data_IF_401571273092
#
_entry.id   IF_401571273092
#
_cell.length_a   1.000
_cell.length_b   1.000
_cell.length_c   1.000
_cell.angle_alpha   90.00
_cell.angle_beta   90.00
_cell.angle_gamma   90.00
#
_symmetry.space_group_name_H-M   'P 1'
#
loop_
_entity.id
_entity.type
_entity.pdbx_description
1 polymer ?
#
# COMPACT_ATOMS: atom_id res chain seq x y z
N UNK A 1 2.33 -24.63 5.95
CA UNK A 1 2.33 -23.37 6.93
C UNK A 1 1.56 -22.31 6.79
N UNK A 2 1.29 -21.70 7.97
CA UNK A 2 0.72 -20.13 8.28
C UNK A 2 0.97 -19.22 7.02
N UNK A 3 2.29 -18.99 7.01
CA UNK A 3 2.46 -17.65 6.31
C UNK A 3 2.64 -18.10 4.15
N UNK A 4 2.34 -19.73 4.09
CA UNK A 4 1.97 -19.88 2.74
C UNK A 4 0.55 -19.76 2.42
N UNK A 5 0.07 -19.86 3.38
CA UNK A 5 -1.74 -19.62 3.09
C UNK A 5 -2.37 -18.26 3.12
N UNK A 6 -2.76 -17.56 1.94
CA UNK A 6 -3.06 -16.42 2.43
C UNK A 6 -4.49 -15.96 3.12
N UNK A 7 -4.97 -16.68 2.98
CA UNK A 7 -6.62 -16.77 3.90
C UNK A 7 -6.02 -17.01 5.04
N UNK A 8 -5.44 -17.74 5.87
CA UNK A 8 -5.51 -18.00 7.00
C UNK A 8 -4.69 -17.07 7.70
N UNK A 9 -3.38 -16.52 6.39
CA UNK A 9 -2.83 -15.41 7.28
C UNK A 9 -3.73 -14.46 7.47
N UNK A 10 -4.56 -14.03 6.75
CA UNK A 10 -5.21 -12.70 6.98
C UNK A 10 -6.12 -12.71 7.73
N UNK A 11 -6.89 -13.95 8.08
CA UNK A 11 -8.05 -14.45 9.13
C UNK A 11 -6.98 -14.08 10.63
N UNK A 12 -5.96 -15.05 10.35
CA UNK A 12 -5.36 -14.36 11.66
C UNK A 12 -4.40 -13.20 12.26
N UNK A 13 -4.53 -12.26 11.08
CA UNK A 13 -4.36 -10.96 11.15
C UNK A 13 -5.06 -10.49 11.41
N UNK A 14 -6.22 -10.55 11.26
CA UNK A 14 -7.56 -10.05 11.53
C UNK A 14 -8.05 -9.93 12.96
N UNK A 15 -7.85 -11.12 13.33
CA UNK A 15 -8.35 -11.98 14.68
C UNK A 15 -7.22 -11.15 15.65
N UNK A 16 -5.57 -10.98 15.22
CA UNK A 16 -4.79 -9.82 16.14
C UNK A 16 -4.94 -8.12 16.17
N UNK A 17 -6.03 -7.61 15.11
CA UNK A 17 -5.98 -6.37 14.67
C UNK A 17 -4.77 -5.95 13.55
N UNK A 18 -4.71 -6.72 13.16
CA UNK A 18 -3.79 -6.51 12.27
C UNK A 18 -4.44 -5.55 10.70
N UNK A 19 -4.06 -4.76 10.43
CA UNK A 19 -5.31 -4.21 9.27
C UNK A 19 -4.40 -5.19 7.58
N UNK A 20 -5.51 -5.72 6.88
CA UNK A 20 -5.05 -5.99 5.49
C UNK A 20 -6.71 -5.77 4.60
N UNK A 21 -6.20 -5.69 3.53
CA UNK A 21 -7.28 -5.49 2.90
C UNK A 21 -8.70 -6.22 3.21
N UNK A 22 -9.45 -5.80 2.82
CA UNK A 22 -10.62 -6.43 3.36
C UNK A 22 -11.02 -7.84 2.50
N UNK A 23 -11.50 -9.06 3.02
CA UNK A 23 -12.19 -10.17 2.22
C UNK A 23 -13.61 -9.96 1.84
N UNK A 24 -13.77 -10.11 0.86
CA UNK A 24 -14.98 -10.53 0.16
C UNK A 24 -15.78 -11.43 -0.02
N UNK A 25 -15.01 -12.48 -0.21
CA UNK A 25 -15.10 -13.88 0.13
C UNK A 25 -14.63 -14.74 -0.52
N UNK A 26 -14.82 -16.18 -0.29
CA UNK A 26 -13.15 -17.34 -0.51
C UNK A 26 -14.26 -18.17 -1.35
N UNK A 27 -13.69 -18.98 -2.51
CA UNK A 27 -14.47 -19.86 -3.28
C UNK A 27 -13.23 -20.92 -3.01
N UNK A 28 -14.01 -21.94 -2.51
CA UNK A 28 -13.12 -23.20 -2.22
C UNK A 28 -13.57 -24.64 -3.26
N UNK A 29 -14.44 -24.89 -3.68
CA UNK A 29 -15.09 -25.58 -4.54
C UNK A 29 -15.90 -24.91 -5.66
N UNK A 30 -15.76 -25.87 -6.77
CA UNK A 30 -16.63 -26.03 -8.08
C UNK A 30 -17.97 -25.53 -7.97
N UNK A 31 -18.95 -25.87 -7.18
CA UNK A 31 -20.02 -25.63 -6.52
C UNK A 31 -20.46 -24.04 -6.74
N UNK A 32 -19.32 -23.32 -6.09
CA UNK A 32 -19.07 -22.42 -5.22
C UNK A 32 -19.19 -20.74 -6.48
N UNK A 33 -18.45 -21.38 -7.25
CA UNK A 33 -18.22 -20.23 -8.68
C UNK A 33 -19.21 -19.65 -8.99
N UNK A 34 -20.57 -20.59 -9.64
CA UNK A 34 -21.33 -19.27 -9.48
C UNK A 34 -22.32 -18.77 -8.73
N UNK A 35 -21.33 -18.79 -7.40
CA UNK A 35 -21.74 -17.64 -6.41
C UNK A 35 -20.92 -16.49 -6.60
N UNK A 36 -20.02 -16.36 -6.86
CA UNK A 36 -19.05 -15.03 -7.37
C UNK A 36 -20.14 -13.83 -7.68
N UNK A 37 -20.86 -13.48 -8.25
CA UNK A 37 -21.99 -12.19 -8.18
C UNK A 37 -22.51 -12.43 -7.18
N UNK A 38 -22.69 -12.98 -6.16
CA UNK A 38 -23.25 -12.97 -4.36
C UNK A 38 -22.41 -12.30 -3.84
N UNK A 39 -20.79 -12.69 -3.90
CA UNK A 39 -20.08 -12.68 -2.88
C UNK A 39 -19.21 -11.01 -3.54
N UNK A 40 -19.36 -11.13 -4.83
CA UNK A 40 -18.53 -9.64 -5.33
C UNK A 40 -20.01 -8.45 -4.95
N UNK A 41 -20.99 -9.08 -4.80
CA UNK A 41 -22.34 -7.99 -4.52
C UNK A 41 -22.09 -6.30 -5.33
N UNK A 42 -21.92 -5.60 -4.72
CA UNK A 42 -22.32 -4.14 -4.89
C UNK A 42 -20.81 -3.91 -5.39
N UNK A 43 -19.71 -4.15 -5.32
CA UNK A 43 -18.59 -3.92 -5.25
C UNK A 43 -18.07 -4.01 -7.07
N UNK A 44 -17.78 -2.44 -7.26
CA UNK A 44 -17.47 -2.55 -9.03
C UNK A 44 -16.13 -2.90 -9.37
N UNK A 45 -15.34 -3.32 -8.23
CA UNK A 45 -13.77 -3.45 -8.63
C UNK A 45 -13.15 -4.31 -7.03
N UNK A 46 -11.88 -5.20 -7.32
CA UNK A 46 -11.96 -6.13 -6.56
C UNK A 46 -10.75 -6.84 -7.02
N UNK A 47 -10.14 -7.70 -6.31
CA UNK A 47 -8.92 -8.82 -7.08
C UNK A 47 -9.34 -9.98 -6.30
N UNK A 48 -8.81 -11.12 -7.16
CA UNK A 48 -8.94 -12.66 -7.07
C UNK A 48 -7.48 -12.84 -6.98
N UNK A 49 -7.39 -13.22 -5.93
CA UNK A 49 -5.74 -14.19 -5.32
C UNK A 49 -5.70 -15.43 -5.31
N UNK A 50 -5.07 -16.50 -6.03
CA UNK A 50 -4.91 -18.18 -5.29
C UNK A 50 -4.38 -17.90 -3.78
N UNK A 51 -5.19 -18.58 -2.84
CA UNK A 51 -4.40 -18.19 -1.84
C UNK A 51 -2.58 -18.86 -1.24
N UNK A 52 -2.51 -20.16 -1.99
CA UNK A 52 -1.42 -20.54 -2.05
C UNK A 52 -0.24 -20.01 -3.56
N UNK A 53 -0.58 -18.82 -4.10
CA UNK A 53 0.51 -18.13 -5.41
C UNK A 53 1.55 -17.75 -4.72
N UNK A 54 2.11 -18.06 -5.88
CA UNK A 54 3.39 -17.36 -5.85
C UNK A 54 4.07 -16.08 -6.55
N UNK A 55 4.74 -14.97 -6.26
CA UNK A 55 5.46 -14.03 -7.58
C UNK A 55 4.25 -13.39 -8.41
N UNK A 56 3.02 -13.23 -7.60
CA UNK A 56 2.05 -13.00 -8.30
C UNK A 56 0.77 -13.36 -9.67
N UNK A 57 1.54 -14.70 -9.74
CA UNK A 57 0.56 -15.73 -10.79
C UNK A 57 -1.04 -15.80 -10.27
N UNK A 58 -1.44 -16.08 -11.14
CA UNK A 58 -3.07 -15.93 -11.25
C UNK A 58 -3.91 -14.94 -9.88
N UNK A 59 -3.54 -13.79 -10.42
CA UNK A 59 -3.81 -12.75 -9.22
C UNK A 59 -4.87 -11.89 -10.85
N UNK A 60 -5.78 -12.10 -10.62
CA UNK A 60 -6.59 -11.17 -11.74
C UNK A 60 -7.24 -9.58 -10.88
N UNK A 61 -6.97 -8.37 -11.64
CA UNK A 61 -7.61 -7.16 -10.88
C UNK A 61 -8.49 -6.56 -11.66
N UNK A 62 -9.63 -7.01 -11.42
CA UNK A 62 -10.80 -6.15 -11.78
C UNK A 62 -11.02 -4.50 -11.30
N UNK A 63 -10.81 -3.62 -12.09
CA UNK A 63 -10.77 -2.56 -12.04
C UNK A 63 -12.04 -1.30 -12.02
N UNK A 64 -13.36 -2.10 -12.45
CA UNK A 64 -14.60 -1.78 -12.88
C UNK A 64 -15.19 -2.83 -13.42
N UNK A 65 -16.80 -2.47 -13.32
CA UNK A 65 -18.21 -3.59 -13.86
C UNK A 65 -19.10 -2.32 -14.68
N UNK A 66 -19.46 -2.92 -15.89
CA UNK A 66 -19.67 -2.31 -17.00
C UNK A 66 -20.66 -3.00 -17.32
N UNK A 67 -22.36 -2.74 -17.41
CA UNK A 67 -23.34 -3.45 -18.47
C UNK A 67 -23.15 -5.32 -18.18
N UNK A 68 -22.26 -5.99 -16.87
CA UNK A 68 -22.38 -7.27 -17.23
C UNK A 68 -20.72 -7.73 -17.13
N UNK A 69 -20.28 -6.97 -17.75
CA UNK A 69 -18.82 -7.09 -18.37
C UNK A 69 -17.52 -6.50 -17.00
N UNK A 70 -16.55 -7.17 -17.24
CA UNK A 70 -15.29 -7.03 -16.12
C UNK A 70 -14.06 -6.53 -16.54
N UNK A 71 -13.82 -4.93 -16.55
CA UNK A 71 -12.48 -4.70 -17.00
C UNK A 71 -11.27 -4.75 -16.41
N UNK A 72 -10.23 -5.56 -16.35
CA UNK A 72 -9.26 -6.02 -15.68
C UNK A 72 -8.33 -4.52 -15.61
N UNK A 73 -7.52 -4.42 -14.36
CA UNK A 73 -6.66 -2.78 -14.31
C UNK A 73 -5.29 -2.91 -16.02
N UNK A 74 -5.58 -4.01 -16.40
CA UNK A 74 -4.38 -3.59 -17.92
C UNK A 74 -5.76 -3.56 -18.94
N UNK A 75 -6.94 -3.13 -18.76
CA UNK A 75 -8.24 -2.69 -19.84
C UNK A 75 -8.74 -3.22 -20.39
N UNK A 76 -8.61 -4.75 -20.35
CA UNK A 76 -9.05 -6.14 -21.05
C UNK A 76 -10.63 -6.12 -20.63
N UNK A 77 -11.15 -6.55 -21.75
CA UNK A 77 -12.99 -6.75 -20.88
C UNK A 77 -12.76 -8.06 -20.97
N UNK A 78 -13.77 -8.65 -19.78
CA UNK A 78 -13.95 -9.88 -19.31
C UNK A 78 -15.43 -10.11 -19.11
N UNK A 79 -15.79 -11.66 -19.39
CA UNK A 79 -17.53 -11.65 -19.48
C UNK A 79 -17.36 -12.77 -17.99
N UNK A 80 -18.00 -12.82 -17.13
CA UNK A 80 -18.68 -14.14 -16.10
C UNK A 80 -17.76 -15.04 -16.19
N UNK A 81 -18.12 -15.43 -17.30
CA UNK A 81 -17.57 -16.38 -17.89
C UNK A 81 -15.98 -16.64 -17.97
N UNK A 82 -15.59 -15.45 -18.55
CA UNK A 82 -13.61 -15.78 -18.15
C UNK A 82 -13.17 -15.54 -16.66
N UNK A 83 -14.29 -15.15 -15.53
CA UNK A 83 -13.71 -15.05 -14.34
C UNK A 83 -14.01 -16.16 -14.05
N UNK A 84 -15.81 -17.18 -14.02
CA UNK A 84 -15.44 -18.68 -13.53
C UNK A 84 -14.24 -19.61 -14.39
N UNK A 85 -13.83 -19.33 -15.20
CA UNK A 85 -12.61 -20.35 -15.66
C UNK A 85 -11.15 -19.81 -14.77
N UNK A 86 -11.23 -18.51 -14.94
CA UNK A 86 -9.93 -18.53 -13.84
C UNK A 86 -10.45 -18.81 -12.62
N UNK A 87 -11.45 -18.75 -11.96
CA UNK A 87 -11.49 -19.79 -10.86
C UNK A 87 -11.58 -20.93 -10.88
N UNK A 88 -11.88 -21.87 -11.70
CA UNK A 88 -11.34 -23.29 -12.22
C UNK A 88 -10.02 -23.49 -11.89
N UNK A 89 -9.33 -22.57 -12.53
CA UNK A 89 -7.65 -22.57 -12.93
C UNK A 89 -7.58 -22.61 -11.62
N UNK A 90 -7.68 -21.74 -10.49
CA UNK A 90 -7.11 -21.49 -9.31
C UNK A 90 -7.23 -22.72 -8.29
N UNK A 91 -8.92 -23.35 -8.37
CA UNK A 91 -9.16 -24.23 -7.92
C UNK A 91 -8.15 -25.63 -8.40
N UNK A 92 -8.09 -25.79 -9.36
CA UNK A 92 -7.55 -26.94 -10.01
C UNK A 92 -6.12 -27.00 -9.90
N UNK A 93 -5.42 -25.98 -8.79
CA UNK A 93 -4.12 -26.01 -8.61
C UNK A 93 -3.01 -25.17 -9.34
N UNK A 94 -3.07 -24.70 -10.88
CA UNK A 94 -2.71 -24.13 -11.91
C UNK A 94 -1.67 -23.39 -11.33
N UNK A 95 -1.80 -22.28 -10.45
CA UNK A 95 -1.06 -21.17 -10.10
C UNK A 95 -0.75 -21.56 -8.92
N UNK A 96 -0.62 -22.51 -7.82
CA UNK A 96 0.05 -22.91 -6.73
C UNK A 96 0.84 -23.55 -6.65
N UNK A 97 1.82 -23.38 -5.39
CA UNK A 97 3.36 -24.31 -5.62
C UNK A 97 3.28 -25.94 -5.37
N UNK A 98 3.63 -26.45 -6.39
CA UNK A 98 3.21 -28.26 -6.48
C UNK A 98 2.16 -28.44 -7.03
N UNK A 99 1.26 -27.53 -7.59
CA UNK A 99 0.01 -28.20 -8.53
C UNK A 99 -0.64 -28.59 -7.72
N UNK A 100 -1.11 -28.34 -6.33
CA UNK A 100 -1.97 -28.84 -5.30
C UNK A 100 -3.22 -28.02 -5.63
N UNK A 101 -4.47 -28.24 -5.21
CA UNK A 101 -5.89 -27.94 -5.04
C UNK A 101 -5.85 -26.86 -4.19
N UNK A 102 -6.38 -25.93 -4.95
CA UNK A 102 -6.35 -24.14 -3.92
C UNK A 102 -7.57 -23.80 -3.96
N UNK A 103 -7.54 -22.72 -3.26
CA UNK A 103 -8.92 -22.04 -2.96
C UNK A 103 -8.57 -20.38 -3.43
N UNK A 104 -9.71 -19.57 -4.32
CA UNK A 104 -9.82 -18.45 -4.31
C UNK A 104 -10.34 -17.51 -3.41
N UNK A 105 -9.54 -15.76 -3.20
CA UNK A 105 -9.86 -15.09 -2.09
C UNK A 105 -10.35 -13.84 -3.07
N UNK A 106 -11.26 -13.27 -2.80
CA UNK A 106 -12.02 -12.44 -3.45
C UNK A 106 -11.79 -11.23 -2.47
N UNK A 107 -11.35 -9.92 -2.55
CA UNK A 107 -10.84 -8.73 -1.74
C UNK A 107 -10.78 -7.22 -2.51
N UNK A 108 -10.79 -6.52 -1.61
CA UNK A 108 -10.62 -5.13 -1.63
C UNK A 108 -9.15 -5.21 -2.99
N UNK A 109 -9.75 -4.41 -3.59
CA UNK A 109 -8.93 -3.60 -4.59
C UNK A 109 -8.03 -2.47 -3.76
N UNK A 110 -6.44 -3.02 -3.77
CA UNK A 110 -5.85 -1.78 -2.65
C UNK A 110 -6.15 -0.47 -3.92
N UNK A 111 -6.14 0.85 -3.59
CA UNK A 111 -5.55 1.71 -4.32
C UNK A 111 -4.60 3.01 -4.02
N UNK A 112 -3.58 2.68 -4.47
CA UNK A 112 -2.31 3.24 -4.12
C UNK A 112 -2.70 4.43 -3.37
N UNK A 113 -1.94 5.61 -2.62
CA UNK A 113 -1.65 6.50 -2.19
C UNK A 113 -1.72 7.32 -3.27
N UNK A 114 -1.83 8.79 -3.05
CA UNK A 114 -1.50 9.79 -4.13
C UNK A 114 0.23 9.88 -4.81
N UNK A 115 0.93 9.86 -3.34
CA UNK A 115 2.40 10.20 -3.20
C UNK A 115 3.13 8.54 -4.12
N UNK A 116 2.58 7.81 -4.21
CA UNK A 116 2.61 6.82 -5.34
C UNK A 116 3.11 7.43 -6.89
N UNK A 117 2.23 8.15 -7.62
CA UNK A 117 1.57 8.84 -8.75
C UNK A 117 3.01 9.34 -9.48
N UNK A 118 3.43 10.20 -8.92
CA UNK A 118 4.99 10.42 -9.27
C UNK A 118 5.90 9.73 -9.54
N UNK A 119 6.16 8.01 -8.37
CA UNK A 119 7.25 7.58 -8.09
C UNK A 119 7.05 6.25 -8.97
N UNK A 120 5.98 5.80 -9.27
CA UNK A 120 5.37 4.42 -9.74
C UNK A 120 5.05 4.46 -11.01
N UNK A 121 5.04 3.51 -12.06
CA UNK A 121 4.72 3.34 -13.01
C UNK A 121 3.30 2.32 -13.17
N UNK A 122 2.39 3.07 -12.87
CA UNK A 122 0.71 1.95 -12.94
C UNK A 122 0.92 1.03 -11.51
N UNK A 123 0.47 0.24 -11.47
CA UNK A 123 -0.30 -0.97 -10.45
C UNK A 123 0.55 -0.71 -9.09
N UNK A 124 0.85 -1.12 -8.12
CA UNK A 124 0.52 -0.78 -6.43
C UNK A 124 2.18 -1.10 -5.74
N UNK A 125 2.28 -0.04 -5.64
CA UNK A 125 4.09 0.05 -4.75
C UNK A 125 3.58 -0.77 -3.81
N UNK A 126 4.47 -1.76 -2.99
CA UNK A 126 4.88 -2.06 -1.91
C UNK A 126 6.24 -1.87 -1.11
N UNK A 127 5.65 -1.88 0.59
CA UNK A 127 7.28 -1.85 1.47
C UNK A 127 7.23 -3.36 1.68
N UNK A 128 8.34 -3.70 1.78
CA UNK A 128 8.59 -4.55 2.63
C UNK A 128 9.89 -4.64 3.68
N UNK A 129 9.68 -4.68 4.74
CA UNK A 129 10.09 -4.94 6.08
C UNK A 129 10.67 -6.13 6.19
N UNK A 130 12.08 -6.03 6.64
CA UNK A 130 12.55 -7.78 7.23
C UNK A 130 12.81 -7.29 8.72
N UNK A 131 11.66 -8.37 8.93
CA UNK A 131 12.11 -8.21 10.67
C UNK A 131 12.68 -9.89 11.42
N UNK A 132 13.16 -9.36 12.21
CA UNK A 132 13.77 -10.90 12.73
C UNK A 132 13.55 -10.53 14.71
N UNK A 133 13.35 -11.30 14.67
CA UNK A 133 12.91 -11.80 16.11
C UNK A 133 12.22 -10.74 16.78
N UNK A 134 10.95 -9.90 16.06
CA UNK A 134 10.20 -8.99 16.29
C UNK A 134 11.05 -7.66 16.16
N UNK A 135 12.25 -7.87 15.61
CA UNK A 135 12.73 -6.37 15.40
C UNK A 135 13.17 -6.03 13.81
N UNK A 136 12.23 -4.90 13.61
CA UNK A 136 12.02 -4.58 12.56
C UNK A 136 14.27 -3.89 11.73
N UNK A 137 14.63 -4.77 10.56
CA UNK A 137 15.79 -4.44 10.74
C UNK A 137 16.27 -4.09 9.09
N UNK A 138 15.51 -4.03 7.71
CA UNK A 138 16.07 -3.37 6.60
C UNK A 138 14.34 -3.22 6.64
N UNK A 139 13.92 -2.14 5.50
CA UNK A 139 12.98 -1.49 4.96
C UNK A 139 13.66 -1.30 3.50
N UNK A 140 12.33 -1.55 2.50
CA UNK A 140 12.46 -0.98 0.97
C UNK A 140 11.12 -1.18 0.38
N UNK A 141 11.56 0.06 -0.46
CA UNK A 141 9.68 0.27 -1.25
C UNK A 141 10.23 -0.36 -2.61
N UNK A 142 9.11 -1.23 -2.74
CA UNK A 142 9.21 -1.52 -4.75
C UNK A 142 8.16 -0.62 -5.30
N UNK A 143 9.35 -0.46 -6.64
CA UNK A 143 8.19 0.47 -7.05
C UNK A 143 7.89 -0.18 -8.63
N UNK A 144 7.01 -0.36 -8.94
CA UNK A 144 6.50 -0.93 -10.71
C UNK A 144 7.20 0.07 -11.50
N UNK A 145 7.61 -0.60 -12.80
CA UNK A 145 7.92 -0.38 -14.01
C UNK A 145 7.23 -0.52 -15.23
N UNK A 146 7.61 0.07 -16.29
CA UNK A 146 6.74 -0.40 -17.30
C UNK A 146 7.15 -1.65 -17.78
N UNK A 147 8.68 -1.88 -17.37
CA UNK A 147 9.42 -3.14 -17.56
C UNK A 147 8.74 -4.64 -16.58
N UNK A 148 8.42 -4.30 -15.61
CA UNK A 148 7.88 -5.19 -14.43
C UNK A 148 6.20 -5.56 -15.14
N UNK A 149 5.66 -4.51 -15.97
CA UNK A 149 4.04 -5.10 -16.31
C UNK A 149 3.33 -4.34 -15.06
N UNK A 150 3.60 -2.97 -14.44
CA UNK A 150 2.89 -2.77 -12.94
C UNK A 150 3.04 -3.66 -11.86
N UNK A 151 4.32 -4.43 -11.95
CA UNK A 151 4.47 -5.84 -10.49
C UNK A 151 5.75 -5.10 -9.71
N UNK A 152 5.19 -5.29 -8.19
CA UNK A 152 6.10 -4.56 -7.84
C UNK A 152 7.04 -5.80 -7.41
N UNK A 153 7.87 -6.28 -8.60
CA UNK A 153 8.62 -7.46 -8.13
C UNK A 153 9.95 -7.65 -8.89
N UNK A 154 11.21 -7.49 -8.00
CA UNK A 154 12.52 -7.18 -8.71
C UNK A 154 13.15 -8.11 -9.90
N UNK A 155 12.60 -9.15 -9.33
CA UNK A 155 13.00 -9.93 -10.42
C UNK A 155 12.05 -10.53 -12.05
N UNK A 156 10.95 -9.11 -12.15
CA UNK A 156 10.05 -8.58 -12.78
C UNK A 156 10.49 -7.76 -13.88
N UNK A 157 11.46 -6.52 -13.19
CA UNK A 157 12.37 -5.16 -13.62
C UNK A 157 11.26 -4.00 -12.58
N UNK A 158 11.21 -4.36 -11.46
CA UNK A 158 10.86 -3.48 -10.30
C UNK A 158 11.88 -2.86 -10.04
N UNK A 159 11.69 -1.46 -9.38
CA UNK A 159 13.01 -1.00 -8.69
C UNK A 159 12.98 -1.37 -7.08
N UNK A 160 13.92 -1.65 -6.76
CA UNK A 160 14.04 -1.28 -4.95
C UNK A 160 14.98 -0.34 -4.53
N UNK A 161 14.11 0.62 -3.66
CA UNK A 161 14.60 1.55 -3.25
C UNK A 161 14.51 1.42 -1.53
N UNK A 162 15.75 1.22 -0.77
CA UNK A 162 15.89 1.57 -0.08
C UNK A 162 15.39 2.37 1.19
N UNK A 163 14.89 2.20 2.34
CA UNK A 163 14.38 2.85 3.20
C UNK A 163 14.79 3.35 4.37
N UNK A 164 15.07 4.56 5.20
CA UNK A 164 15.63 4.32 6.61
C UNK A 164 14.33 4.28 7.55
N UNK A 165 15.21 3.55 8.66
CA UNK A 165 13.95 2.93 9.24
C UNK A 165 13.37 3.72 10.55
N UNK A 166 14.01 5.04 10.68
CA UNK A 166 13.99 5.92 11.53
C UNK A 166 12.81 6.62 11.00
N UNK A 167 13.15 7.54 10.17
CA UNK A 167 12.59 8.28 9.09
C UNK A 167 11.16 8.14 8.02
N UNK A 168 11.53 6.85 7.31
CA UNK A 168 11.02 6.73 6.62
C UNK A 168 11.03 7.42 5.20
N UNK A 169 12.02 7.72 5.51
CA UNK A 169 12.70 8.52 3.87
C UNK A 169 13.44 7.39 3.01
N UNK A 170 12.84 7.79 1.53
CA UNK A 170 13.36 6.84 1.04
C UNK A 170 15.29 7.12 0.26
N UNK A 171 16.14 5.56 0.30
CA UNK A 171 17.67 6.21 -0.11
C UNK A 171 17.52 5.80 -1.45
N UNK A 172 18.75 5.87 -2.22
CA UNK A 172 19.10 5.42 -3.50
C UNK A 172 18.54 4.22 -3.95
N UNK A 173 17.86 4.27 -5.33
CA UNK A 173 16.95 3.25 -5.49
C UNK A 173 17.85 1.92 -6.51
N UNK A 174 18.19 0.59 -6.99
CA UNK A 174 18.36 -0.02 -7.86
C UNK A 174 17.15 -0.68 -8.39
N UNK A 175 17.89 -0.46 -9.84
CA UNK A 175 16.89 -0.97 -10.97
C UNK A 175 18.15 -1.87 -11.56
N UNK A 176 17.58 -3.38 -12.06
CA UNK A 176 18.79 -3.99 -12.87
C UNK A 176 19.60 -4.10 -12.65
N UNK A 177 20.23 -4.34 -11.11
CA UNK A 177 21.59 -4.20 -10.49
C UNK A 177 22.50 -2.80 -10.19
N UNK A 178 21.89 -1.68 -10.96
CA UNK A 178 22.15 -0.82 -11.10
C UNK A 178 21.90 0.56 -10.35
N UNK A 179 22.30 1.32 -9.23
CA UNK A 179 22.06 2.89 -8.91
C UNK A 179 21.39 3.31 -9.38
N UNK A 180 20.29 4.32 -9.23
CA UNK A 180 19.43 5.27 -9.22
C UNK A 180 19.01 6.35 -8.52
N UNK A 181 18.38 7.43 -8.92
CA UNK A 181 18.07 8.05 -8.15
C UNK A 181 16.65 8.58 -8.59
N UNK A 182 16.52 8.16 -9.70
CA UNK A 182 15.29 8.29 -10.52
C UNK A 182 14.30 7.28 -11.51
N UNK A 183 13.30 7.37 -10.95
CA UNK A 183 12.45 6.40 -11.38
C UNK A 183 12.33 6.33 -13.45
N UNK A 184 12.67 5.54 -13.59
CA UNK A 184 12.93 5.07 -15.59
C UNK A 184 12.00 5.69 -15.93
N UNK A 185 10.91 5.46 -15.73
CA UNK A 185 9.10 5.56 -16.71
C UNK A 185 8.86 7.12 -16.49
N UNK A 186 9.04 7.50 -15.23
CA UNK A 186 8.16 9.01 -14.77
C UNK A 186 9.68 10.08 -14.63
N UNK A 187 10.68 9.45 -14.57
CA UNK A 187 11.65 10.68 -14.78
C UNK A 187 11.60 11.45 -12.99
N UNK A 188 10.75 11.34 -12.33
CA UNK A 188 11.28 11.71 -11.30
C UNK A 188 11.73 11.42 -10.28
N UNK A 189 12.42 12.18 -9.12
CA UNK A 189 13.30 11.65 -8.18
C UNK A 189 12.64 10.13 -7.17
N UNK A 190 13.47 8.52 -6.95
CA UNK A 190 12.80 7.84 -5.73
C UNK A 190 13.56 7.76 -4.88
N UNK A 191 14.51 9.03 -4.51
CA UNK A 191 15.26 9.51 -3.56
C UNK A 191 14.69 10.48 -2.71
N UNK A 192 14.89 10.60 -1.32
CA UNK A 192 14.30 11.56 -0.58
C UNK A 192 12.64 11.38 -0.41
N UNK A 193 12.13 10.65 -0.87
CA UNK A 193 10.53 10.24 -0.58
C UNK A 193 10.27 10.22 1.01
N UNK A 194 9.64 11.29 1.69
CA UNK A 194 8.75 10.49 2.85
C UNK A 194 7.63 10.23 2.80
N UNK A 195 7.92 8.93 3.36
CA UNK A 195 6.80 7.86 3.46
C UNK A 195 5.30 8.15 3.98
N UNK A 196 4.23 8.54 4.02
CA UNK A 196 3.08 8.74 4.99
C UNK A 196 2.98 7.30 5.57
N UNK A 197 2.40 8.05 7.01
CA UNK A 197 2.38 6.68 7.95
C UNK A 197 3.28 5.57 8.40
N UNK A 198 4.75 6.09 8.16
CA UNK A 198 5.91 5.42 8.25
C UNK A 198 5.88 4.61 9.62
N UNK A 199 5.48 5.37 11.08
CA UNK A 199 5.29 4.32 11.91
C UNK A 199 3.93 3.62 12.28
N UNK A 200 3.34 3.94 11.35
CA UNK A 200 1.59 2.73 11.24
C UNK A 200 2.59 1.52 10.39
N UNK A 201 3.55 1.73 9.65
CA UNK A 201 3.96 0.60 8.86
C UNK A 201 4.82 -0.31 9.63
N UNK A 202 5.40 0.25 10.26
CA UNK A 202 6.88 -0.51 11.24
C UNK A 202 6.32 -0.86 12.19
N UNK A 203 5.44 -0.72 12.86
CA UNK A 203 4.67 -0.85 14.20
C UNK A 203 3.81 -2.24 13.84
N UNK A 204 3.24 -2.12 12.48
CA UNK A 204 2.51 -3.14 12.02
C UNK A 204 3.37 -4.10 11.47
N UNK A 205 4.24 -4.00 11.09
CA UNK A 205 5.79 -5.09 10.60
C UNK A 205 6.01 -5.80 12.20
N UNK A 206 6.25 -5.24 13.31
CA UNK A 206 6.69 -5.13 14.57
C UNK A 206 6.13 -6.11 14.90
N UNK A 207 4.74 -6.12 14.98
CA UNK A 207 3.61 -7.34 15.30
C UNK A 207 3.29 -8.60 14.43
N UNK A 208 4.01 -8.31 13.34
CA UNK A 208 3.51 -9.28 12.75
C UNK A 208 4.53 -10.84 13.32
N UNK A 209 5.96 -10.36 14.05
CA UNK A 209 6.26 -11.34 14.96
C UNK A 209 5.67 -12.11 15.89
N UNK A 210 4.31 -11.78 16.28
CA UNK A 210 3.86 -12.11 17.48
C UNK A 210 2.30 -13.12 16.93
N UNK A 211 2.27 -12.74 15.81
CA UNK A 211 1.10 -13.50 14.94
C UNK A 211 2.10 -14.70 14.24
N UNK A 212 2.86 -14.98 13.70
CA UNK A 212 3.39 -15.96 13.11
C UNK A 212 4.07 -16.76 14.42
N UNK A 213 5.49 -15.81 15.36
CA UNK A 213 6.31 -16.72 16.27
C UNK A 213 7.54 -17.20 15.14
N UNK A 214 7.88 -16.75 14.08
CA UNK A 214 8.47 -17.10 13.11
C UNK A 214 10.01 -15.60 13.66
N UNK A 215 10.77 -16.30 13.54
CA UNK A 215 12.12 -15.81 13.91
C UNK A 215 12.81 -14.41 13.18
N UNK A 216 12.20 -14.99 11.51
CA UNK A 216 12.87 -14.40 10.48
C UNK A 216 11.49 -13.95 9.59
N UNK A 217 11.40 -13.30 9.33
CA UNK A 217 9.97 -12.89 8.06
C UNK A 217 10.28 -11.55 7.65
N UNK A 218 9.71 -11.90 6.13
CA UNK A 218 9.54 -10.66 5.34
C UNK A 218 7.84 -10.05 5.77
N UNK A 219 7.83 -8.76 5.58
CA UNK A 219 6.26 -8.51 5.91
C UNK A 219 6.29 -7.33 4.57
N UNK A 220 5.44 -7.80 3.89
CA UNK A 220 4.97 -7.25 2.46
C UNK A 220 3.79 -5.99 2.57
N UNK A 221 3.56 -4.64 2.88
CA UNK A 221 2.62 -3.59 2.40
C UNK A 221 2.20 -2.84 1.94
N UNK A 222 1.37 -2.53 1.83
CA UNK A 222 0.80 -1.26 1.06
C UNK A 222 0.15 -0.10 1.76
N UNK A 223 0.31 1.19 1.16
CA UNK A 223 -0.52 2.33 1.53
C UNK A 223 -1.58 2.38 0.29
N UNK A 224 -3.27 2.14 0.92
CA UNK A 224 -3.89 2.46 0.55
C UNK A 224 -4.49 4.04 0.69
N UNK A 225 -4.97 4.78 -0.07
CA UNK A 225 -5.22 6.34 -0.02
C UNK A 225 -6.25 6.39 0.73
N UNK A 226 -7.52 5.69 1.06
CA UNK A 226 -8.56 5.70 2.10
C UNK A 226 -8.48 4.85 3.47
N UNK A 227 -7.57 3.55 3.08
CA UNK A 227 -7.60 2.51 4.41
C UNK A 227 -6.14 2.52 5.06
N UNK A 228 -5.26 3.42 4.82
CA UNK A 228 -3.74 3.39 4.94
C UNK A 228 -3.12 2.34 5.35
N UNK A 229 -2.44 2.18 5.81
CA UNK A 229 -1.24 0.78 5.50
C UNK A 229 -1.85 -0.26 6.47
N UNK A 230 -1.68 -1.08 5.03
CA UNK A 230 -1.90 -2.87 5.60
C UNK A 230 -0.97 -3.81 4.72
N UNK A 231 -1.26 -4.74 5.85
CA UNK A 231 -0.32 -5.98 5.36
C UNK A 231 -1.09 -6.74 4.11
N UNK A 232 -0.39 -7.11 3.22
CA UNK A 232 -0.57 -7.93 2.16
C UNK A 232 -0.48 -9.42 2.05
N UNK A 233 0.74 -9.39 2.55
CA UNK A 233 1.47 -10.77 2.59
C UNK A 233 2.81 -11.01 3.35
N UNK A 234 2.92 -12.05 4.36
CA UNK A 234 3.84 -12.83 4.77
C UNK A 234 4.77 -13.95 4.30
N UNK A 235 6.27 -13.52 4.43
CA UNK A 235 7.01 -14.38 3.90
C UNK A 235 7.95 -14.97 4.54
N UNK A 236 7.87 -16.31 4.82
CA UNK A 236 9.54 -17.11 5.40
C UNK A 236 10.44 -17.10 4.86
N UNK A 237 10.98 -17.13 3.49
CA UNK A 237 11.89 -17.05 3.28
C UNK A 237 12.08 -15.85 2.25
N UNK A 238 12.24 -14.58 2.87
CA UNK A 238 12.37 -13.23 2.14
C UNK A 238 13.49 -13.01 1.04
N UNK A 239 12.95 -12.25 -0.41
CA UNK A 239 14.32 -12.66 -1.09
C UNK A 239 15.52 -11.15 0.02
N UNK A 240 16.47 -11.40 -0.45
CA UNK A 240 17.95 -10.57 -0.42
C UNK A 240 18.33 -9.49 -0.69
N UNK A 241 17.49 -9.03 -1.92
CA UNK A 241 17.77 -7.95 -2.53
C UNK A 241 17.81 -6.63 -2.02
N UNK A 242 16.96 -6.33 -1.16
CA UNK A 242 16.64 -5.30 0.30
C UNK A 242 17.90 -5.12 0.81
N UNK A 243 19.29 -5.68 0.98
CA UNK A 243 20.48 -5.42 1.01
C UNK A 243 21.17 -4.61 0.12
N UNK A 244 20.83 -4.81 -1.28
CA UNK A 244 21.11 -4.26 -2.20
C UNK A 244 20.27 -2.53 -2.56
N UNK A 245 19.11 -2.90 -2.10
CA UNK A 245 18.29 -1.39 -2.52
C UNK A 245 18.94 -0.42 -1.26
N UNK A 246 19.77 -1.34 -0.08
CA UNK A 246 19.47 -0.36 1.00
C UNK A 246 21.47 0.02 1.26
N UNK A 247 22.24 -0.67 0.53
CA UNK A 247 23.38 -0.87 0.41
C UNK A 247 23.86 -1.53 1.75
N UNK A 248 23.55 -2.09 2.40
CA UNK A 248 23.75 -2.06 3.90
C UNK A 248 23.62 -4.10 3.75
N UNK A 249 24.69 -4.34 4.34
CA UNK A 249 24.88 -5.60 4.85
C UNK A 249 23.33 -6.37 5.76
N UNK A 250 22.63 -7.29 6.30
CA UNK A 250 21.73 -7.99 6.71
C UNK A 250 22.32 -8.46 7.59
N UNK A 251 23.73 -8.86 7.90
CA UNK A 251 24.37 -9.89 8.90
C UNK A 251 24.52 -9.16 9.95
N UNK A 252 25.06 -7.53 10.05
CA UNK A 252 25.63 -6.56 10.77
C UNK A 252 24.49 -6.29 11.53
N UNK A 253 23.50 -5.72 10.79
CA UNK A 253 22.27 -5.35 12.19
C UNK A 253 21.72 -6.69 12.49
N UNK A 254 21.45 -7.98 12.43
CA UNK A 254 21.23 -9.22 12.77
C UNK A 254 21.85 -9.33 13.90
N UNK A 255 23.22 -9.39 14.35
CA UNK A 255 24.50 -9.67 15.04
C UNK A 255 24.09 -8.23 16.06
N UNK A 256 23.32 -6.94 15.44
CA UNK A 256 23.20 -6.08 16.81
C UNK A 256 22.05 -6.31 17.50
N UNK A 257 20.86 -6.83 17.21
CA UNK A 257 19.51 -6.94 17.50
C UNK A 257 19.76 -8.38 18.34
N UNK A 258 20.62 -9.79 18.24
CA UNK A 258 20.76 -10.32 18.81
C UNK A 258 21.68 -10.09 19.65
N UNK A 259 23.07 -9.26 19.75
CA UNK A 259 23.21 -8.49 21.01
C UNK A 259 22.26 -8.11 21.99
N UNK A 260 21.68 -7.36 21.18
CA UNK A 260 20.38 -6.66 22.21
C UNK A 260 19.47 -7.74 22.90
N UNK A 261 19.06 -8.33 22.41
CA UNK A 261 18.46 -9.73 22.72
C UNK A 261 19.49 -9.80 23.95
N UNK A 262 20.33 -10.72 23.67
CA UNK A 262 21.53 -10.96 25.06
C UNK A 262 21.41 -10.12 26.21
N UNK A 263 21.94 -8.74 25.77
CA UNK A 263 21.70 -7.68 26.66
C UNK A 263 20.56 -7.86 27.83
N UNK A 264 19.90 -7.50 27.01
CA UNK A 264 18.32 -8.10 27.70
C UNK A 264 17.63 -8.74 28.44
N UNK A 265 18.31 -10.58 28.20
CA UNK A 265 18.26 -11.29 28.37
C UNK A 265 18.95 -11.08 29.82
N UNK A 266 20.13 -10.40 30.34
CA UNK A 266 20.82 -10.68 31.59
C UNK A 266 20.28 -10.07 32.61
N UNK A 267 19.33 -9.08 32.02
CA UNK A 267 18.69 -8.54 33.28
C UNK A 267 17.37 -8.76 33.29
N UNK A 268 16.82 -9.93 32.99
CA UNK A 268 15.73 -10.93 33.04
C UNK A 268 14.29 -9.70 32.37
N UNK A 269 14.81 -9.20 30.90
CA UNK A 269 13.87 -9.27 30.02
C UNK A 269 13.84 -9.78 28.62
N UNK A 270 13.36 -11.04 28.98
CA UNK A 270 13.53 -11.97 27.33
C UNK A 270 12.67 -11.99 26.60
N UNK A 271 11.43 -10.74 26.63
CA UNK A 271 10.83 -10.53 25.30
C UNK A 271 10.19 -8.99 25.32
N UNK A 272 11.04 -8.28 25.14
CA UNK A 272 10.34 -6.48 25.26
C UNK A 272 8.98 -5.91 24.59
N UNK A 273 8.64 -5.50 24.46
CA UNK A 273 7.08 -4.80 24.04
C UNK A 273 7.85 -4.52 22.54
N UNK A 274 6.64 -4.53 21.70
CA UNK A 274 7.07 -3.86 19.86
C UNK A 274 7.54 -2.85 20.27
N UNK A 275 7.13 -1.65 21.00
CA UNK A 275 7.95 -0.18 20.98
C UNK A 275 9.29 -0.21 21.07
N UNK A 276 9.19 -1.32 22.36
CA UNK A 276 10.58 -1.01 22.62
C UNK A 276 11.85 -1.78 21.88
N UNK A 277 11.52 -2.81 20.80
CA UNK A 277 12.19 -3.40 19.80
C UNK A 277 11.91 -1.98 18.51
N UNK A 278 11.14 -1.32 18.45
CA UNK A 278 11.06 -0.63 17.77
C UNK A 278 11.98 0.83 17.97
N UNK A 279 11.87 1.23 18.69
CA UNK A 279 12.82 2.37 18.93
C UNK A 279 14.15 2.04 18.92
N UNK A 280 14.80 0.72 19.93
CA UNK A 280 16.01 0.00 19.42
C UNK A 280 16.30 0.55 18.10
N UNK A 281 15.78 -0.45 17.05
CA UNK A 281 15.86 -0.45 15.80
C UNK A 281 15.88 1.15 14.89
N UNK A 282 15.30 2.00 15.14
CA UNK A 282 15.42 3.09 14.89
C UNK A 282 16.25 4.03 15.31
N UNK A 283 16.59 4.10 16.77
CA UNK A 283 18.17 4.70 17.22
C UNK A 283 19.22 4.00 17.03
N UNK A 284 19.48 2.65 16.44
CA UNK A 284 20.71 1.82 16.23
C UNK A 284 20.58 1.87 14.60
N UNK A 285 19.66 1.92 13.64
CA UNK A 285 20.03 1.90 12.06
C UNK A 285 19.82 3.00 10.82
N UNK A 286 19.27 4.47 12.11
CA UNK A 286 19.14 5.19 11.36
C UNK A 286 20.45 6.00 10.67
N UNK A 287 19.84 6.52 9.54
CA UNK A 287 20.41 7.08 8.42
C UNK A 287 20.50 8.45 8.96
N UNK A 288 21.94 9.17 8.93
CA UNK A 288 22.15 10.53 9.85
C UNK A 288 21.41 11.13 8.35
N UNK A 289 21.55 11.59 6.84
CA UNK A 289 21.40 12.03 6.22
C UNK A 289 20.02 12.32 6.20
N UNK A 290 19.73 11.29 6.24
CA UNK A 290 17.80 11.05 6.61
C UNK A 290 17.10 12.01 6.86
N UNK A 291 18.01 11.61 8.81
CA UNK A 291 17.57 12.28 9.81
C UNK A 291 17.53 13.83 9.76
N UNK A 292 18.42 14.58 8.75
CA UNK A 292 18.47 15.71 8.89
C UNK A 292 18.27 16.31 7.16
N UNK A 293 17.53 15.27 6.26
CA UNK A 293 16.53 15.70 5.44
C UNK A 293 14.67 15.42 6.06
N UNK A 294 14.43 14.93 7.24
CA UNK A 294 13.42 14.79 7.60
C UNK A 294 13.25 15.82 8.48
N UNK A 295 14.49 16.49 8.92
CA UNK A 295 14.55 17.86 10.02
C UNK A 295 13.68 18.75 9.13
N UNK A 296 14.60 19.20 8.16
CA UNK A 296 14.20 20.09 6.96
C UNK A 296 12.85 20.39 6.47
N UNK A 297 12.38 18.72 6.23
CA UNK A 297 11.26 18.64 5.61
C UNK A 297 9.82 18.89 6.37
N UNK A 298 10.55 18.63 7.98
CA UNK A 298 9.58 19.21 8.84
C UNK A 298 9.39 20.72 9.19
N UNK A 299 10.61 21.69 9.05
CA UNK A 299 10.28 22.74 9.46
C UNK A 299 10.02 23.30 8.26
N UNK A 300 10.23 22.91 6.48
CA UNK A 300 9.18 23.69 5.44
C UNK A 300 7.97 22.99 5.74
N UNK A 301 7.89 22.60 6.01
CA UNK A 301 6.26 21.79 6.41
C UNK A 301 5.57 22.80 7.52
N UNK A 302 6.05 22.83 8.63
CA UNK A 302 5.40 24.14 9.54
C UNK A 302 5.45 25.59 9.24
N UNK A 303 6.60 25.67 8.29
CA UNK A 303 6.50 27.39 7.17
C UNK A 303 5.37 27.09 7.03
N UNK A 304 5.12 26.08 5.19
CA UNK A 304 3.58 26.30 4.90
C UNK A 304 2.80 26.47 5.47
N UNK A 305 2.10 25.80 6.51
CA UNK A 305 1.49 25.62 7.45
C UNK A 305 0.98 27.07 7.86
N UNK A 306 1.36 27.88 8.33
CA UNK A 306 1.99 29.01 8.71
C UNK A 306 1.84 30.16 7.97
N UNK A 307 1.86 29.83 6.17
CA UNK A 307 1.71 30.94 5.57
C UNK A 307 0.18 30.39 5.38
N UNK A 308 -0.36 29.58 5.21
CA UNK A 308 -1.49 28.93 4.80
C UNK A 308 -2.76 29.69 5.69
N UNK A 309 -2.09 29.22 7.09
CA UNK A 309 -3.18 30.05 8.09
C UNK A 309 -3.14 31.60 8.28
N UNK A 310 -1.78 32.30 8.18
CA UNK A 310 -2.20 33.72 7.72
C UNK A 310 -2.76 33.95 6.53
N UNK A 311 -2.70 33.35 5.44
CA UNK A 311 -3.34 33.35 3.88
C UNK A 311 -4.88 33.17 4.23
N UNK A 312 -5.49 32.58 4.90
CA UNK A 312 -6.61 32.15 5.71
C UNK A 312 -7.35 33.32 6.07
N UNK A 313 -6.73 33.74 7.20
CA UNK A 313 -7.22 34.79 8.42
C UNK A 313 -7.27 36.28 7.17
N UNK A 314 -6.07 36.02 6.43
CA UNK A 314 -6.48 37.80 5.36
C UNK A 314 -7.48 37.36 4.50
N UNK A 315 -7.91 36.33 4.16
CA UNK A 315 -9.15 36.13 3.12
C UNK A 315 -10.34 35.83 3.93
N UNK A 316 -10.58 36.08 5.27
CA UNK A 316 -11.75 36.24 6.51
C UNK A 316 -11.93 37.50 6.62
N UNK A 317 -10.72 38.58 6.50
CA UNK A 317 -10.75 39.49 7.46
C UNK A 317 -10.88 40.87 6.48
N UNK A 318 -11.12 40.51 4.73
CA UNK A 318 -11.62 41.15 3.72
C UNK A 318 -13.23 41.97 3.95
N UNK A 319 -13.50 42.85 4.31
CA UNK A 319 -14.86 43.10 4.20
C UNK A 319 -15.82 42.78 2.70
N UNK A 320 -16.45 42.46 3.16
CA UNK A 320 -17.44 41.95 1.93
C UNK A 320 -18.02 43.19 0.51
N UNK A 321 -17.50 42.89 -0.32
CA UNK A 321 -17.74 43.86 -1.59
C UNK A 321 -19.43 44.11 -1.57
N UNK A 322 -19.24 45.27 -1.16
CA UNK A 322 -20.71 45.77 -1.29
C UNK A 322 -21.57 44.99 -2.14
N UNK A 323 -22.80 44.62 -1.71
CA UNK A 323 -23.75 44.15 -2.64
C UNK A 323 -24.71 45.27 -3.07
N UNK A 324 -24.53 45.12 -4.78
CA UNK A 324 -25.40 46.68 -5.25
C UNK A 324 -26.39 46.07 -5.96
N UNK A 325 -27.48 46.04 -4.63
CA UNK A 325 -28.75 45.54 -4.94
C UNK A 325 -29.91 46.25 -4.57
N UNK A 326 -29.56 47.51 -4.17
CA UNK A 326 -30.59 48.58 -3.41
C UNK A 326 -30.94 49.87 -4.41
N UNK A 327 -30.96 50.06 -5.65
CA UNK A 327 -31.85 51.24 -6.17
C UNK A 327 -32.78 50.13 -7.66
N UNK A 328 -34.30 49.28 -7.54
CA UNK A 328 -34.78 49.30 -8.24
C UNK A 328 -36.12 49.87 -7.91
N UNK A 329 -36.29 51.35 -8.67
CA UNK A 329 -37.69 52.49 -8.25
C UNK A 329 -38.45 51.27 -8.89
N UNK A 330 -39.64 51.56 -7.82
CA UNK A 330 -41.20 50.93 -8.58
C UNK A 330 -41.88 51.81 -9.19
N UNK A 331 -41.91 51.20 -10.66
CA UNK A 331 -42.52 51.58 -11.68
C UNK A 331 -44.25 50.71 -11.84
N UNK A 332 -45.26 51.71 -11.46
CA UNK A 332 -46.64 50.87 -11.60
C UNK A 332 -46.74 50.88 -12.87
N UNK A 333 -47.22 49.53 -13.33
CA UNK A 333 -48.01 49.02 -14.44
C UNK A 333 -49.43 49.48 -14.73
N UNK A 334 -49.72 50.87 -15.83
CA UNK A 334 -50.75 51.02 -16.71
C UNK A 334 -51.29 49.94 -17.28
N UNK A 335 -52.62 49.96 -17.25
CA UNK A 335 -53.46 49.20 -17.97
C UNK A 335 -53.69 48.93 -19.07
N UNK A 336 -53.90 47.98 -19.87
CA UNK A 336 -53.99 48.29 -21.58
C UNK A 336 -54.28 47.19 -22.00
N UNK A 337 -55.68 46.71 -22.17
CA UNK A 337 -56.54 45.95 -23.37
C UNK A 337 -56.21 44.72 -24.05
N UNK A 338 -56.55 43.68 -24.38
CA UNK A 338 -56.38 42.30 -24.17
C UNK A 338 -56.36 42.03 -25.75
N UNK A 339 -55.91 41.32 -26.55
CA UNK A 339 -55.29 40.69 -27.65
C UNK A 339 -56.86 40.04 -28.32
N UNK A 340 -56.80 40.05 -29.64
CA UNK A 340 -58.18 38.79 -30.16
C UNK A 340 -57.82 37.16 -30.27
N UNK A 341 -58.82 37.10 -30.23
CA UNK A 341 -58.76 35.02 -30.82
C UNK A 341 -58.67 34.99 -32.18
N UNK A 342 -57.49 33.59 -32.71
CA UNK A 342 -57.97 33.18 -33.70
C UNK A 342 -56.82 32.49 -34.11
N UNK A 343 -56.91 30.98 -35.12
CA UNK A 343 -57.74 30.12 -35.00
C UNK A 343 -56.96 28.81 -34.94
#
# INVERSE_FOLDING_TARGET
PLVDDKILTKQKAIDNGIHVPPMYGIIDSEKQISRIRDIIGSHRDFVIKPSQGAGGDGIMVIADQFEGYYRSAGGRLLSLEDIEFHLSGILSGIYSLGGHRDRALIEYRVIPDPIFSAISYEGVPDIRIIVLKGYPVLAMLRLPTRQSGGKANLHQGAIGVGVDLATGITLDGTWLNKKIQTHPDTTNPVRGVELPFWEGFISLATRCYELTGLGYIGVDMVLDKDLGPMMLELNARPGLNIQIANDTGLSARCQAVEAEIERLAKQGLHNPPPEQRLAFCQSTFANAQCAALAKELAEQRAAQEAADEEAAIRAASKPGADDPSVDAGIRVPQSGNPPPARQ
#
